data_IF_477315237025
#
_entry.id   IF_477315237025
#
_cell.length_a   1.000
_cell.length_b   1.000
_cell.length_c   1.000
_cell.angle_alpha   90.00
_cell.angle_beta   90.00
_cell.angle_gamma   90.00
#
_symmetry.space_group_name_H-M   'P 1'
#
loop_
_entity.id
_entity.type
_entity.pdbx_description
1 polymer ?
#
# COMPACT_ATOMS: atom_id res chain seq x y z
N UNK A 1 2.21 -16.88 1.38
CA UNK A 1 2.24 -16.11 0.72
C UNK A 1 3.52 -15.71 -0.26
N UNK A 2 2.98 -16.01 -2.19
CA UNK A 2 4.49 -16.28 -2.88
C UNK A 2 5.07 -14.89 -2.19
N UNK A 3 6.56 -15.12 -2.64
CA UNK A 3 7.14 -13.61 -2.64
C UNK A 3 6.49 -12.71 -3.63
N UNK A 4 6.25 -13.37 -4.99
CA UNK A 4 6.02 -12.34 -5.63
C UNK A 4 4.62 -11.44 -5.42
N UNK A 5 3.96 -11.81 -4.72
CA UNK A 5 2.28 -10.81 -4.10
C UNK A 5 3.29 -9.79 -3.65
N UNK A 6 4.26 -9.90 -2.55
CA UNK A 6 4.85 -8.72 -2.62
C UNK A 6 5.27 -7.89 -3.46
N UNK A 7 6.01 -8.71 -4.61
CA UNK A 7 6.53 -7.55 -5.42
C UNK A 7 5.39 -6.66 -6.31
N UNK A 8 4.70 -7.66 -6.84
CA UNK A 8 3.13 -7.15 -7.50
C UNK A 8 2.25 -6.14 -6.61
N UNK A 9 2.19 -5.71 -5.64
CA UNK A 9 2.00 -4.52 -4.70
C UNK A 9 2.79 -3.74 -4.88
N UNK A 10 4.13 -3.82 -4.35
CA UNK A 10 4.95 -3.07 -4.23
C UNK A 10 5.11 -2.36 -6.10
N UNK A 11 5.55 -3.14 -7.24
CA UNK A 11 5.36 -2.54 -8.47
C UNK A 11 4.25 -1.74 -9.16
N UNK A 12 2.99 -1.92 -8.26
CA UNK A 12 1.88 -0.55 -8.23
C UNK A 12 1.91 0.36 -8.02
N UNK A 13 3.05 0.23 -6.59
CA UNK A 13 3.06 2.38 -6.24
C UNK A 13 4.20 2.57 -6.51
N UNK A 14 5.71 1.89 -6.92
CA UNK A 14 6.75 1.95 -7.16
C UNK A 14 6.72 2.41 -8.21
N UNK A 15 6.83 3.61 -9.08
CA UNK A 15 7.82 4.65 -9.87
C UNK A 15 8.69 3.44 -10.74
N UNK A 16 9.14 4.22 -12.02
CA UNK A 16 10.53 3.95 -12.41
C UNK A 16 11.90 4.12 -11.79
N UNK A 17 11.58 4.40 -10.66
CA UNK A 17 12.79 4.27 -9.31
C UNK A 17 13.44 2.81 -8.54
N UNK A 18 14.34 2.46 -8.81
CA UNK A 18 14.31 1.11 -8.08
C UNK A 18 14.91 1.65 -6.68
N UNK A 19 15.12 2.88 -6.05
CA UNK A 19 15.78 3.05 -5.08
C UNK A 19 14.57 3.24 -3.91
N UNK A 20 13.59 3.73 -4.79
CA UNK A 20 11.45 3.82 -4.25
C UNK A 20 11.23 2.42 -3.83
N UNK A 21 11.53 1.69 -4.85
CA UNK A 21 11.13 -0.08 -4.36
C UNK A 21 11.63 -0.45 -3.35
N UNK A 22 13.11 0.02 -3.35
CA UNK A 22 13.73 -0.97 -2.03
C UNK A 22 13.25 -0.46 -1.01
N UNK A 23 12.88 0.73 -0.60
CA UNK A 23 12.52 1.56 0.40
C UNK A 23 11.21 1.03 1.40
N UNK A 24 10.05 0.75 0.29
CA UNK A 24 9.11 0.21 0.31
C UNK A 24 9.59 -1.36 1.09
N UNK A 25 9.99 -1.74 -0.23
CA UNK A 25 10.60 -3.30 0.30
C UNK A 25 10.83 -3.51 1.93
N UNK A 26 11.70 -2.59 2.14
CA UNK A 26 12.50 -2.74 3.23
C UNK A 26 11.82 -2.74 4.59
N UNK A 27 10.05 -1.64 4.29
CA UNK A 27 9.00 -2.03 5.28
C UNK A 27 8.52 -2.98 5.79
N UNK A 28 8.25 -3.80 4.62
CA UNK A 28 7.80 -5.42 4.97
C UNK A 28 9.23 -6.25 5.20
N UNK A 29 9.91 -6.27 4.37
CA UNK A 29 11.27 -7.27 4.50
C UNK A 29 12.41 -6.89 3.88
N UNK A 30 13.73 -7.37 4.81
CA UNK A 30 14.95 -6.93 4.61
C UNK A 30 15.21 -7.73 2.76
N UNK A 31 16.00 -6.86 1.99
CA UNK A 31 16.63 -7.22 0.90
C UNK A 31 17.10 -8.36 0.33
N UNK A 32 17.82 -8.32 1.74
CA UNK A 32 18.78 -9.97 1.46
C UNK A 32 17.99 -10.78 2.05
N UNK A 33 16.70 -10.89 2.64
CA UNK A 33 15.52 -12.02 3.15
C UNK A 33 15.43 -12.25 1.81
N UNK A 34 14.17 -11.24 1.62
CA UNK A 34 13.52 -11.38 0.59
C UNK A 34 14.02 -12.26 -1.12
N UNK A 35 15.46 -11.90 -1.19
CA UNK A 35 16.17 -12.48 -1.93
C UNK A 35 16.24 -14.08 -2.06
N UNK A 36 16.92 -14.05 -1.01
CA UNK A 36 16.92 -16.09 -0.52
C UNK A 36 15.46 -16.31 -0.36
N UNK A 37 14.49 -16.09 -0.11
CA UNK A 37 13.12 -16.44 0.30
C UNK A 37 12.04 -16.82 -0.83
N UNK A 38 11.47 -17.57 -1.23
CA UNK A 38 10.35 -18.73 -1.85
C UNK A 38 8.53 -17.57 -1.28
N UNK A 39 8.75 -17.97 0.27
CA UNK A 39 7.64 -17.44 0.85
C UNK A 39 7.56 -16.28 1.65
N UNK A 40 6.42 -15.66 1.97
CA UNK A 40 6.56 -14.81 3.42
C UNK A 40 6.16 -15.12 4.23
N UNK A 41 7.00 -14.92 5.48
CA UNK A 41 5.93 -15.24 6.81
C UNK A 41 4.54 -15.21 7.11
N UNK A 42 4.02 -15.50 7.94
CA UNK A 42 2.78 -15.15 8.26
C UNK A 42 2.66 -13.44 8.39
N UNK A 43 3.18 -12.98 9.12
CA UNK A 43 3.28 -11.35 9.99
C UNK A 43 3.48 -10.24 8.22
N UNK A 44 4.50 -10.76 7.58
CA UNK A 44 4.94 -10.22 6.35
C UNK A 44 3.60 -10.10 5.65
N UNK A 45 3.58 -11.49 5.05
CA UNK A 45 2.19 -11.65 4.53
C UNK A 45 0.75 -11.13 4.88
N UNK A 46 0.64 -11.07 6.11
CA UNK A 46 -0.67 -9.87 5.94
C UNK A 46 -0.24 -8.52 6.21
N UNK A 47 0.76 -8.11 5.97
CA UNK A 47 0.76 -6.51 5.62
C UNK A 47 1.10 -6.34 3.87
N UNK A 48 1.02 -7.22 3.89
CA UNK A 48 1.00 -7.58 1.82
C UNK A 48 -0.76 -7.54 1.67
N UNK A 49 -1.49 -8.57 2.11
CA UNK A 49 -2.64 -8.59 2.49
C UNK A 49 -3.18 -7.28 2.78
N UNK A 50 -3.00 -6.42 3.73
CA UNK A 50 -3.47 -5.58 3.99
C UNK A 50 -3.74 -4.20 2.87
N UNK A 51 -2.30 -4.09 2.24
CA UNK A 51 -2.17 -3.36 0.69
C UNK A 51 -2.73 -3.63 0.05
N UNK A 52 -2.82 -5.09 -0.18
CA UNK A 52 -4.19 -5.01 -1.36
C UNK A 52 -5.28 -5.18 -1.42
N UNK A 53 -6.04 -5.54 -0.05
CA UNK A 53 -6.89 -4.45 0.07
C UNK A 53 -7.16 -3.53 0.22
N UNK A 54 -6.48 -2.30 0.63
CA UNK A 54 -6.56 -0.94 0.54
C UNK A 54 -6.46 -0.52 -0.95
N UNK A 55 -5.62 -1.41 -1.92
CA UNK A 55 -5.50 -1.22 -3.31
C UNK A 55 -6.73 -1.22 -3.95
N UNK A 56 -7.27 -2.86 -3.37
CA UNK A 56 -8.91 -3.48 -3.98
C UNK A 56 -9.76 -2.15 -3.77
N UNK A 57 -9.69 -1.60 -2.67
CA UNK A 57 -10.89 -0.75 -1.73
C UNK A 57 -10.89 0.62 -2.71
N UNK A 58 -9.70 1.17 -2.65
CA UNK A 58 -9.34 2.68 -3.96
C UNK A 58 -9.51 2.29 -4.98
N UNK A 59 -9.14 1.34 -5.79
CA UNK A 59 -9.61 1.16 -7.07
C UNK A 59 -11.20 0.76 -7.07
N UNK A 60 -12.07 0.50 -6.44
CA UNK A 60 -13.44 0.63 -6.42
C UNK A 60 -13.83 1.93 -6.14
N UNK A 61 -12.92 3.12 -5.06
CA UNK A 61 -13.53 4.44 -4.88
C UNK A 61 -13.90 4.85 -6.39
N UNK A 62 -12.38 4.66 -7.17
CA UNK A 62 -12.31 5.44 -8.45
C UNK A 62 -12.37 4.66 -9.57
N UNK A 63 -13.37 3.84 -9.89
CA UNK A 63 -13.71 3.08 -10.85
C UNK A 63 -12.61 2.15 -11.83
N UNK A 64 -11.99 1.45 -11.14
CA UNK A 64 -10.34 1.31 -11.71
C UNK A 64 -9.73 2.39 -12.64
N UNK A 65 -9.69 3.08 -11.86
CA UNK A 65 -8.52 4.32 -12.42
C UNK A 65 -7.14 4.37 -11.18
N UNK A 66 -6.07 3.14 -11.90
CA UNK A 66 -5.17 3.42 -11.53
C UNK A 66 -4.33 4.26 -11.22
N UNK A 67 -4.38 5.49 -12.42
CA UNK A 67 -3.74 6.61 -11.45
C UNK A 67 -4.29 7.27 -10.84
N UNK A 68 -5.20 7.79 -10.68
CA UNK A 68 -6.08 8.31 -9.30
C UNK A 68 -5.47 7.79 -8.20
N UNK A 69 -5.67 6.03 -8.03
CA UNK A 69 -5.18 5.39 -6.62
C UNK A 69 -3.72 5.71 -6.61
N UNK A 70 -2.70 5.19 -7.50
CA UNK A 70 -1.56 5.58 -7.40
C UNK A 70 -1.49 6.78 -6.75
N UNK A 71 -1.80 7.89 -7.75
CA UNK A 71 -1.87 9.16 -6.94
C UNK A 71 -2.19 9.62 -5.22
N UNK A 72 -3.39 8.76 -4.92
CA UNK A 72 -3.98 8.94 -3.41
C UNK A 72 -3.09 8.07 -2.94
N UNK A 73 -2.37 6.84 -2.92
CA UNK A 73 -1.10 6.21 -1.85
C UNK A 73 -0.10 6.88 -1.56
N UNK A 74 0.21 7.77 -2.70
CA UNK A 74 1.98 7.96 -3.02
C UNK A 74 1.92 9.49 -2.34
N UNK A 75 0.88 10.22 -2.72
CA UNK A 75 0.73 11.64 -2.15
C UNK A 75 0.76 12.23 -0.30
N UNK A 76 1.42 12.85 -0.09
CA UNK A 76 0.74 13.37 1.31
C UNK A 76 -0.52 13.75 1.36
N UNK A 77 -1.49 13.06 2.13
CA UNK A 77 -2.60 13.28 2.51
C UNK A 77 -3.04 14.70 3.66
N UNK A 78 -4.06 15.27 3.70
CA UNK A 78 -4.60 16.29 4.87
C UNK A 78 -4.93 15.59 6.03
N UNK A 79 -5.67 15.06 5.87
CA UNK A 79 -6.67 13.90 6.92
C UNK A 79 -5.19 13.00 7.59
N UNK A 80 -4.31 12.86 6.83
CA UNK A 80 -3.36 11.71 7.20
C UNK A 80 -2.36 12.22 7.94
N UNK A 81 -2.71 13.89 8.54
CA UNK A 81 -1.67 14.16 9.13
C UNK A 81 0.01 14.80 7.97
N UNK A 82 -0.41 14.51 6.90
CA UNK A 82 0.40 15.20 5.51
C UNK A 82 1.28 13.68 5.50
N UNK A 83 0.80 12.45 5.90
CA UNK A 83 1.33 11.53 5.75
C UNK A 83 1.01 10.88 4.38
N UNK A 84 1.87 9.54 3.71
CA UNK A 84 1.41 9.21 2.76
C UNK A 84 0.60 8.24 3.10
N UNK A 85 -0.64 7.71 2.29
CA UNK A 85 -1.29 6.76 2.30
C UNK A 85 -0.56 5.09 2.76
N UNK A 86 0.20 4.76 1.51
CA UNK A 86 1.17 3.73 1.75
C UNK A 86 2.34 3.81 2.90
N UNK A 87 2.76 4.92 3.40
CA UNK A 87 4.06 4.90 4.83
C UNK A 87 2.93 4.27 5.94
N UNK A 88 1.44 4.63 5.74
CA UNK A 88 0.44 4.10 6.86
C UNK A 88 0.15 3.00 7.09
N UNK A 89 0.14 2.17 5.58
CA UNK A 89 -0.84 1.27 5.47
C UNK A 89 0.37 -0.14 5.81
N UNK A 90 1.47 0.37 6.11
CA UNK A 90 2.39 -0.49 6.88
C UNK A 90 1.58 -0.70 8.57
N UNK A 91 1.44 -0.43 9.33
CA UNK A 91 0.76 -0.59 10.28
C UNK A 91 -0.54 -1.21 10.32
N UNK A 92 -1.18 -1.60 11.06
CA UNK A 92 -2.60 -1.86 10.99
C UNK A 92 -3.45 -0.85 11.41
N UNK A 93 -3.15 0.29 12.63
CA UNK A 93 -3.76 0.88 12.81
C UNK A 93 -3.97 2.04 12.06
N UNK A 94 -2.66 2.74 11.00
CA UNK A 94 -2.25 3.49 9.76
C UNK A 94 -3.16 3.08 8.81
N UNK A 95 -3.45 2.04 8.49
CA UNK A 95 -4.48 1.13 7.47
C UNK A 95 -5.98 1.65 7.63
N UNK A 96 -6.25 1.32 8.81
CA UNK A 96 -7.51 1.57 9.36
C UNK A 96 -7.84 3.33 8.63
N UNK A 97 -6.81 3.89 9.44
CA UNK A 97 -7.13 5.31 8.91
C UNK A 97 -7.24 5.54 7.39
N UNK A 98 -6.23 5.14 6.42
CA UNK A 98 -6.54 4.89 5.07
C UNK A 98 -7.78 4.89 4.81
N UNK A 99 -7.91 3.04 5.36
CA UNK A 99 -9.51 2.93 4.65
C UNK A 99 -10.86 3.83 5.16
N UNK A 100 -10.83 4.51 6.40
CA UNK A 100 -11.76 5.54 6.85
C UNK A 100 -11.81 6.76 5.72
N UNK A 101 -10.52 7.41 5.15
CA UNK A 101 -10.75 8.24 4.07
C UNK A 101 -11.37 7.74 2.69
N UNK A 102 -10.41 6.33 2.32
CA UNK A 102 -11.40 5.63 0.81
C UNK A 102 -12.85 5.49 1.77
N UNK A 103 -13.51 5.10 2.68
CA UNK A 103 -14.92 4.73 2.93
C UNK A 103 -16.05 6.83 2.77
N UNK A 104 -15.12 7.45 3.70
CA UNK A 104 -15.35 8.82 2.96
C UNK A 104 -15.46 9.44 1.47
N UNK A 105 -14.54 8.99 1.07
CA UNK A 105 -14.48 9.54 -0.67
C UNK A 105 -15.88 9.02 -1.10
N UNK A 106 -15.84 7.62 -1.00
CA UNK A 106 -16.60 6.83 -1.38
C UNK A 106 -18.76 7.09 -1.29
N UNK A 107 -18.58 7.45 -0.14
CA UNK A 107 -19.79 8.24 0.08
C UNK A 107 -20.25 9.65 0.33
N UNK A 108 -19.35 10.20 -0.65
CA UNK A 108 -18.99 11.88 -0.56
C UNK A 108 -18.99 12.37 1.38
N UNK A 109 -18.28 12.09 1.90
CA UNK A 109 -18.18 12.63 3.02
C UNK A 109 -16.69 12.89 3.69
N UNK A 110 -16.96 14.13 4.18
CA UNK A 110 -15.22 15.15 4.37
C UNK A 110 -14.08 14.05 4.15
N UNK A 111 -13.40 14.21 3.51
CA UNK A 111 -12.23 13.10 3.41
C UNK A 111 -11.09 14.06 2.27
#
# INVERSE_FOLDING_TARGET
>A
LPKQALSAVLEYFAGPDPFSRNELLGKVVSLATFKRRKLLKPDEGEKVARLARLIAHARFVWDGDDEAVRKFFTSPHPLLERHRPLDLAFSELGAMKVERVLTNILHGLPA
#
